data_IF_599008928074
#
_entry.id   IF_599008928074
#
_cell.length_a   1.000
_cell.length_b   1.000
_cell.length_c   1.000
_cell.angle_alpha   90.00
_cell.angle_beta   90.00
_cell.angle_gamma   90.00
#
_symmetry.space_group_name_H-M   'P 1'
#
loop_
_entity.id
_entity.type
_entity.pdbx_description
1 polymer ?
#
# COMPACT_ATOMS: atom_id res chain seq x y z
N UNK A 1 -6.40 1.19 -23.09
CA UNK A 1 -4.75 2.08 -22.59
C UNK A 1 -5.03 1.81 -21.65
N UNK A 2 -3.91 1.32 -20.69
CA UNK A 2 -3.29 1.78 -19.66
C UNK A 2 -2.65 2.80 -19.88
N UNK A 3 -3.11 3.91 -19.08
CA UNK A 3 -2.35 5.02 -19.03
C UNK A 3 -1.27 5.35 -17.51
N UNK A 4 -1.30 4.31 -16.74
CA UNK A 4 -0.37 4.03 -15.74
C UNK A 4 -0.59 3.19 -14.20
N UNK A 5 0.46 2.62 -13.37
CA UNK A 5 0.49 2.08 -12.48
C UNK A 5 0.39 3.11 -10.75
N UNK A 6 -0.30 3.20 -9.80
CA UNK A 6 -0.59 3.19 -8.62
C UNK A 6 -0.20 2.03 -8.04
N UNK A 7 0.80 1.83 -7.41
CA UNK A 7 0.82 1.15 -6.40
C UNK A 7 0.61 1.46 -4.93
N UNK A 8 0.19 1.25 -4.37
CA UNK A 8 -1.16 1.61 -3.09
C UNK A 8 -0.77 0.51 -1.33
N UNK A 9 -0.81 1.48 -0.19
CA UNK A 9 -0.80 0.62 0.85
C UNK A 9 -1.20 1.39 1.99
N UNK A 10 -2.06 1.08 2.80
CA UNK A 10 -2.98 1.14 3.91
C UNK A 10 -2.24 1.16 5.23
N UNK A 11 -1.81 1.61 6.24
CA UNK A 11 -1.80 1.33 7.42
C UNK A 11 -3.16 1.63 8.26
N UNK A 12 -3.38 0.87 9.27
CA UNK A 12 -4.15 0.97 10.15
C UNK A 12 -3.75 0.55 11.60
N UNK A 13 -4.53 0.98 12.79
CA UNK A 13 -4.42 0.64 14.34
C UNK A 13 -4.65 -0.62 14.09
N UNK A 14 -4.17 -1.42 13.37
CA UNK A 14 -4.49 -3.37 13.53
C UNK A 14 -5.57 -3.55 14.64
N UNK A 15 -6.57 -3.05 14.41
CA UNK A 15 -7.92 -3.56 14.70
C UNK A 15 -8.81 -4.20 14.04
N UNK A 16 -9.05 -4.81 13.93
CA UNK A 16 -10.17 -6.24 12.63
C UNK A 16 -10.91 -5.19 12.29
N UNK A 17 -11.11 -5.14 10.96
CA UNK A 17 -12.27 -3.99 10.07
C UNK A 17 -13.51 -4.08 10.74
N UNK A 18 -14.00 -5.12 11.07
CA UNK A 18 -15.63 -5.29 11.57
C UNK A 18 -15.74 -4.07 13.10
N UNK A 19 -14.36 -4.15 13.84
CA UNK A 19 -14.28 -3.52 14.77
C UNK A 19 -14.88 -2.24 14.62
N UNK A 20 -15.40 -1.31 15.79
CA UNK A 20 -15.65 -0.32 15.18
C UNK A 20 -14.73 1.16 15.83
N UNK A 21 -13.77 0.42 16.41
CA UNK A 21 -12.48 1.61 16.76
C UNK A 21 -11.34 1.11 15.75
N UNK A 22 -11.61 0.57 14.56
CA UNK A 22 -10.66 0.56 13.28
C UNK A 22 -10.61 1.91 12.49
N UNK A 23 -9.52 2.13 12.66
CA UNK A 23 -8.96 3.24 11.84
C UNK A 23 -8.12 2.99 10.56
N UNK A 24 -8.03 3.50 9.73
CA UNK A 24 -6.55 3.91 8.43
C UNK A 24 -6.50 5.10 9.20
N UNK A 25 -4.71 5.01 9.23
CA UNK A 25 -4.14 5.44 9.71
C UNK A 25 -3.39 6.65 8.53
N UNK A 26 -3.26 6.10 7.93
CA UNK A 26 -2.12 7.13 6.17
C UNK A 26 -2.80 5.88 5.42
N UNK A 27 -2.43 5.88 4.23
CA UNK A 27 -2.72 5.43 2.69
C UNK A 27 -1.27 6.39 2.04
N UNK A 28 -0.48 5.59 1.55
CA UNK A 28 0.41 5.72 0.45
C UNK A 28 0.10 5.35 -0.92
N UNK A 29 1.01 6.03 -1.88
CA UNK A 29 1.02 5.67 -2.82
C UNK A 29 1.76 5.99 -3.74
N UNK A 30 2.75 5.20 -4.97
CA UNK A 30 3.34 5.17 -5.48
C UNK A 30 3.76 5.08 -6.68
N UNK A 31 3.27 5.82 -7.80
CA UNK A 31 3.11 5.96 -9.23
C UNK A 31 4.22 6.01 -9.95
N UNK A 32 5.08 6.02 -9.76
CA UNK A 32 6.84 5.80 -10.18
C UNK A 32 7.50 5.51 -9.54
N UNK A 33 9.04 4.83 -9.56
CA UNK A 33 9.64 4.49 -9.07
C UNK A 33 10.71 5.53 -7.91
N UNK A 34 10.74 5.94 -6.84
CA UNK A 34 11.70 6.83 -6.03
C UNK A 34 10.50 8.09 -5.63
N UNK A 35 9.15 8.00 -5.94
CA UNK A 35 8.25 9.14 -5.85
C UNK A 35 6.99 8.68 -4.79
N UNK A 36 7.18 8.19 -3.51
CA UNK A 36 6.13 8.02 -3.18
C UNK A 36 5.40 9.19 -2.16
N UNK A 37 4.14 9.34 -1.88
CA UNK A 37 3.36 10.26 -1.30
C UNK A 37 2.51 9.33 -0.39
N UNK A 38 2.69 10.04 1.08
CA UNK A 38 1.95 9.70 2.28
C UNK A 38 0.77 10.65 2.18
N UNK A 39 -0.24 10.25 2.68
CA UNK A 39 -1.60 10.61 2.75
C UNK A 39 -2.02 10.28 4.69
N UNK A 40 -2.04 11.16 5.70
CA UNK A 40 -2.40 10.98 6.44
C UNK A 40 -4.30 10.92 6.81
N UNK A 41 -4.99 10.18 6.97
CA UNK A 41 -6.17 9.97 7.08
C UNK A 41 -6.42 9.72 8.83
N UNK A 42 -6.50 8.84 9.67
CA UNK A 42 -7.12 9.27 11.04
C UNK A 42 -6.01 8.83 12.18
N UNK A 43 -4.62 10.27 11.74
CA UNK A 43 -3.37 9.79 12.88
C UNK A 43 -3.74 10.59 14.15
N UNK A 44 -3.16 10.36 14.98
CA UNK A 44 -3.20 11.33 16.28
C UNK A 44 -2.16 12.32 16.43
N UNK A 45 -1.41 12.78 15.58
CA UNK A 45 -0.61 13.54 15.36
C UNK A 45 -1.65 15.26 15.22
N UNK A 46 -0.80 15.73 16.04
CA UNK A 46 -1.90 17.32 16.31
C UNK A 46 -1.63 18.12 14.94
N UNK A 47 -0.48 18.01 14.13
CA UNK A 47 -0.08 18.80 12.86
C UNK A 47 -1.44 17.79 11.93
N UNK A 48 -2.03 16.99 11.82
CA UNK A 48 -2.78 16.57 11.16
C UNK A 48 -4.39 16.32 11.58
N UNK A 49 -4.72 16.75 12.86
CA UNK A 49 -6.02 16.95 13.66
C UNK A 49 -7.13 17.42 12.97
N UNK A 50 -6.84 18.68 11.99
CA UNK A 50 -7.70 19.50 11.11
C UNK A 50 -8.15 18.34 10.00
N UNK A 51 -7.82 16.94 9.65
CA UNK A 51 -8.23 16.41 8.73
C UNK A 51 -9.54 15.64 9.41
N UNK A 52 -9.45 15.21 10.65
CA UNK A 52 -10.67 14.67 11.63
C UNK A 52 -11.66 15.42 11.41
N UNK A 53 -11.38 17.05 11.61
CA UNK A 53 -12.84 18.30 11.41
C UNK A 53 -13.52 18.11 10.06
N UNK A 54 -14.96 18.00 10.54
CA UNK A 54 -15.69 17.95 9.42
C UNK A 54 -15.11 16.49 8.48
N UNK A 55 -14.34 15.13 8.93
CA UNK A 55 -14.29 14.21 8.48
C UNK A 55 -13.76 14.48 6.68
N UNK A 56 -12.65 15.71 7.11
CA UNK A 56 -11.94 16.06 5.56
C UNK A 56 -11.00 14.36 5.10
N UNK A 57 -10.64 13.77 5.94
CA UNK A 57 -9.48 12.62 5.37
C UNK A 57 -10.41 11.83 4.56
N UNK A 58 -11.95 12.07 4.98
CA UNK A 58 -12.67 10.74 4.08
C UNK A 58 -12.97 11.56 3.15
N UNK A 59 -13.30 12.46 2.83
CA UNK A 59 -13.22 13.19 1.54
C UNK A 59 -11.93 12.69 0.20
N UNK A 60 -11.04 13.12 1.21
CA UNK A 60 -9.29 12.99 0.49
C UNK A 60 -9.44 11.26 -0.05
N UNK A 61 -10.01 10.35 1.03
CA UNK A 61 -9.59 9.03 0.42
C UNK A 61 -10.82 8.81 -0.60
N UNK A 62 -12.22 9.23 -0.89
CA UNK A 62 -13.01 8.52 -1.85
C UNK A 62 -12.71 9.68 -3.03
N UNK A 63 -12.13 11.24 -3.13
CA UNK A 63 -11.60 11.76 -4.23
C UNK A 63 -10.18 10.67 -4.80
N UNK A 64 -9.55 10.44 -4.42
CA UNK A 64 -8.16 9.28 -4.62
C UNK A 64 -9.09 7.82 -5.14
N UNK A 65 -10.13 7.31 -4.21
CA UNK A 65 -10.46 6.33 -4.93
C UNK A 65 -11.21 6.40 -6.10
N UNK A 66 -12.07 7.23 -6.30
CA UNK A 66 -12.64 7.75 -7.93
C UNK A 66 -11.43 7.59 -8.81
N UNK A 67 -10.49 8.66 -8.29
CA UNK A 67 -9.46 9.13 -9.82
C UNK A 67 -8.60 8.15 -9.45
N UNK A 68 -8.22 7.39 -8.86
CA UNK A 68 -7.41 6.14 -9.16
C UNK A 68 -7.61 5.24 -9.31
N UNK A 69 -8.33 4.48 -7.69
CA UNK A 69 -8.64 2.81 -7.80
C UNK A 69 -10.39 2.58 -8.61
N UNK A 70 -10.90 3.46 -8.90
CA UNK A 70 -12.07 3.10 -9.73
C UNK A 70 -11.55 3.64 -11.30
N UNK A 71 -10.63 4.17 -11.36
CA UNK A 71 -9.99 4.39 -12.94
C UNK A 71 -9.81 2.92 -13.56
N UNK A 72 -10.31 2.22 -14.59
CA UNK A 72 -10.12 1.63 -14.94
C UNK A 72 -8.84 1.13 -15.73
N UNK A 73 -8.03 2.73 -16.31
CA UNK A 73 -6.97 2.77 -17.02
C UNK A 73 -5.77 2.80 -16.24
N UNK A 74 -5.80 2.45 -14.65
CA UNK A 74 -4.79 2.73 -13.98
C UNK A 74 -4.59 1.40 -13.17
N UNK A 75 -3.61 1.33 -13.84
CA UNK A 75 -3.32 -0.26 -12.81
C UNK A 75 -2.91 -0.46 -11.58
N UNK A 76 -3.71 -0.91 -10.10
CA UNK A 76 -3.83 -1.00 -9.29
C UNK A 76 -2.66 -1.88 -8.99
N UNK A 77 -1.81 -2.19 -8.02
CA UNK A 77 -0.27 -2.85 -7.54
C UNK A 77 -0.60 -2.78 -5.84
N UNK A 78 -0.23 -3.41 -5.14
CA UNK A 78 0.28 -3.71 -3.86
C UNK A 78 0.35 -4.95 -3.46
N UNK A 79 1.19 -5.26 -2.20
CA UNK A 79 1.41 -6.39 -1.70
C UNK A 79 0.53 -6.91 -0.84
N UNK A 80 -0.03 -8.35 -1.24
CA UNK A 80 -1.30 -8.32 -0.38
C UNK A 80 -2.50 -7.41 -1.27
N UNK A 81 -3.06 -6.89 -1.83
CA UNK A 81 -3.79 -6.33 -2.52
C UNK A 81 -5.61 -6.72 -1.43
N UNK A 82 -5.76 -7.92 -1.03
CA UNK A 82 -7.39 -8.11 -0.54
C UNK A 82 -7.20 -7.31 0.55
N UNK A 83 -5.89 -7.11 1.52
CA UNK A 83 -5.72 -6.06 2.51
C UNK A 83 -7.04 -4.39 2.25
N UNK A 84 -5.81 -4.09 1.20
CA UNK A 84 -5.93 -2.81 0.85
C UNK A 84 -7.16 -2.73 -0.14
N UNK A 85 -7.92 -3.57 -0.76
CA UNK A 85 -8.94 -3.58 -0.94
C UNK A 85 -10.46 -3.78 -0.45
N UNK A 86 -10.42 -4.68 0.82
CA UNK A 86 -11.01 -4.19 1.62
C UNK A 86 -11.26 -3.24 2.77
N UNK A 87 -10.41 -2.40 3.21
CA UNK A 87 -10.32 -1.09 3.16
C UNK A 87 -10.77 0.23 2.15
N UNK A 88 -10.54 0.21 0.64
CA UNK A 88 -10.95 0.68 0.19
C UNK A 88 -12.35 0.36 0.43
N UNK A 89 -13.33 -0.89 -0.12
CA UNK A 89 -14.69 -1.25 0.15
C UNK A 89 -15.66 -0.71 1.59
N UNK A 90 -14.48 -0.96 2.97
CA UNK A 90 -15.06 -0.40 4.01
C UNK A 90 -15.79 1.34 3.80
N UNK A 91 -14.85 2.13 2.70
CA UNK A 91 -15.30 3.50 2.96
C UNK A 91 -16.13 3.42 1.07
N UNK A 92 -16.63 2.61 0.72
CA UNK A 92 -17.38 2.47 -0.83
C UNK A 92 -17.07 2.89 -1.65
N UNK A 93 -15.73 2.32 -1.80
CA UNK A 93 -14.83 2.32 -2.95
C UNK A 93 -14.18 1.06 -3.46
N UNK A 94 -14.63 0.67 -4.44
CA UNK A 94 -14.70 -0.06 -5.68
C UNK A 94 -13.66 0.07 -6.90
N UNK A 95 -12.57 -1.01 -7.05
CA UNK A 95 -11.51 -0.97 -7.69
C UNK A 95 -12.12 -1.39 -9.08
N UNK A 96 -11.46 -1.01 -10.34
CA UNK A 96 -11.88 -1.29 -11.49
C UNK A 96 -10.64 -1.58 -12.26
N UNK A 97 -10.95 -2.23 -13.37
CA UNK A 97 -9.51 -2.71 -14.29
C UNK A 97 -8.82 -3.70 -13.58
N UNK A 98 -7.75 -3.76 -13.87
CA UNK A 98 -5.85 -4.31 -13.32
C UNK A 98 -5.19 -4.21 -11.95
N UNK A 99 -5.35 -5.12 -11.64
CA UNK A 99 -4.83 -5.39 -10.60
C UNK A 99 -3.46 -6.17 -10.46
N UNK A 100 -2.35 -6.17 -9.59
CA UNK A 100 -1.60 -6.50 -9.82
C UNK A 100 -0.66 -7.05 -8.07
N UNK A 101 -1.39 -8.12 -7.72
CA UNK A 101 -0.56 -8.19 -6.37
C UNK A 101 0.66 -8.87 -6.31
N UNK A 102 1.92 -8.03 -5.92
CA UNK A 102 3.03 -8.62 -5.68
C UNK A 102 3.50 -9.88 -4.99
N UNK A 103 2.65 -9.92 -3.86
CA UNK A 103 2.59 -11.42 -3.04
C UNK A 103 2.23 -12.60 -3.74
N UNK A 104 1.00 -12.51 -4.52
CA UNK A 104 0.54 -12.96 -5.47
C UNK A 104 1.34 -13.66 -6.99
N UNK A 105 2.03 -12.68 -7.29
CA UNK A 105 2.89 -13.00 -7.95
C UNK A 105 4.11 -13.66 -7.79
N UNK A 106 4.75 -13.30 -6.64
CA UNK A 106 5.70 -14.59 -5.94
C UNK A 106 5.50 -15.53 -5.72
N UNK A 107 3.97 -15.85 -5.17
CA UNK A 107 3.69 -17.26 -4.95
C UNK A 107 3.24 -17.76 -6.33
N UNK A 108 3.10 -17.72 -7.14
CA UNK A 108 2.78 -18.07 -8.48
C UNK A 108 4.15 -18.42 -9.00
N UNK A 109 5.29 -17.72 -8.59
CA UNK A 109 7.01 -17.76 -9.60
C UNK A 109 7.36 -18.95 -8.38
N UNK A 110 7.16 -19.09 -7.05
CA UNK A 110 7.72 -19.97 -6.12
C UNK A 110 6.71 -20.05 -4.83
N UNK A 111 6.06 -21.05 -4.28
CA UNK A 111 4.99 -21.25 -3.42
C UNK A 111 5.81 -21.38 -1.87
N UNK A 112 7.21 -21.30 -1.71
CA UNK A 112 8.27 -20.94 -1.04
C UNK A 112 8.26 -20.39 -0.21
N UNK A 113 8.18 -19.91 1.35
CA UNK A 113 8.19 -19.12 2.54
C UNK A 113 9.66 -18.25 1.84
N UNK A 114 10.41 -17.32 2.57
CA UNK A 114 8.89 -16.10 2.96
C UNK A 114 8.47 -15.37 2.12
N UNK A 115 7.32 -14.86 1.73
CA UNK A 115 6.50 -14.26 0.94
C UNK A 115 5.99 -12.69 1.37
N UNK A 116 6.71 -11.96 2.19
CA UNK A 116 6.87 -10.89 3.15
C UNK A 116 7.35 -10.16 2.08
N UNK A 117 7.19 -8.41 2.03
CA UNK A 117 7.79 -7.82 1.49
C UNK A 117 9.03 -7.20 1.34
N UNK A 118 8.96 -7.41 2.90
CA UNK A 118 10.82 -6.97 3.97
C UNK A 118 11.35 -8.15 3.17
N UNK A 119 11.19 -9.55 3.24
CA UNK A 119 12.26 -10.55 2.82
C UNK A 119 12.44 -10.56 1.49
N UNK A 120 11.38 -9.69 0.17
CA UNK A 120 11.51 -10.01 -0.90
C UNK A 120 12.43 -8.40 -1.42
N UNK A 121 12.31 -7.55 -0.77
CA UNK A 121 12.90 -6.27 -0.56
C UNK A 121 14.38 -6.84 -0.53
N UNK A 122 15.03 -7.58 0.56
CA UNK A 122 16.00 -7.93 1.00
C UNK A 122 16.81 -8.72 -0.10
N UNK A 123 15.91 -9.66 -0.71
CA UNK A 123 16.16 -10.92 -1.64
C UNK A 123 16.73 -10.26 -3.18
N UNK A 124 15.68 -9.21 -3.59
CA UNK A 124 15.75 -8.72 -5.06
C UNK A 124 16.38 -7.61 -5.06
N UNK A 125 15.84 -6.35 -3.61
CA UNK A 125 16.50 -4.94 -3.94
C UNK A 125 17.42 -4.68 -2.40
N UNK A 126 18.70 -5.69 -2.45
CA UNK A 126 19.71 -5.44 -0.90
C UNK A 126 20.18 -3.92 -0.60
N UNK A 127 20.10 -2.99 -1.91
CA UNK A 127 20.30 -1.63 -1.44
C UNK A 127 19.61 -0.94 -0.43
N UNK A 128 18.40 -1.91 -0.91
CA UNK A 128 17.07 -1.29 0.10
C UNK A 128 17.11 -2.19 1.52
N UNK A 129 18.10 -2.98 1.78
CA UNK A 129 17.56 -3.78 2.91
C UNK A 129 17.75 -3.05 4.01
N UNK A 130 17.09 -3.41 5.12
CA UNK A 130 16.97 -2.89 6.46
C UNK A 130 16.11 -1.39 6.75
N UNK A 131 15.40 -1.41 5.67
CA UNK A 131 14.42 0.02 5.48
C UNK A 131 13.45 -0.25 6.99
N UNK A 132 13.50 -1.50 6.75
CA UNK A 132 12.23 -1.55 7.94
C UNK A 132 12.98 -1.16 9.77
N UNK A 133 14.12 -0.26 9.38
CA UNK A 133 14.42 0.23 11.11
C UNK A 133 13.34 1.71 11.12
N UNK A 134 12.44 2.08 9.91
CA UNK A 134 11.45 2.84 10.15
C UNK A 134 10.00 2.38 11.37
N UNK A 135 9.99 1.00 10.94
CA UNK A 135 8.82 0.31 11.79
C UNK A 135 9.69 -0.09 13.19
N UNK A 136 10.61 0.62 13.93
CA UNK A 136 11.04 0.06 14.73
C UNK A 136 10.32 0.13 16.18
N UNK A 137 8.96 0.86 16.05
CA UNK A 137 8.44 0.87 17.02
C UNK A 137 7.43 -0.07 17.60
N UNK A 138 8.06 -1.59 17.44
CA UNK A 138 6.97 -2.87 17.97
C UNK A 138 6.14 -2.87 18.92
N UNK A 139 6.32 -1.82 19.78
CA UNK A 139 5.97 -1.74 21.09
C UNK A 139 4.47 -0.34 20.96
N UNK A 140 4.51 0.29 20.14
CA UNK A 140 3.84 1.72 19.61
C UNK A 140 2.36 1.37 18.95
N UNK A 141 1.08 1.61 19.20
CA UNK A 141 0.19 0.92 18.30
C UNK A 141 0.65 2.02 17.08
N UNK A 142 0.16 1.54 15.87
CA UNK A 142 0.67 2.40 14.57
C UNK A 142 0.13 3.71 14.02
N UNK A 143 -1.43 3.87 15.16
CA UNK A 143 -2.14 5.22 15.06
C UNK A 143 -1.16 6.52 16.03
N UNK A 144 -0.66 6.06 16.65
CA UNK A 144 0.15 6.59 17.79
C UNK A 144 2.28 6.82 17.16
N UNK A 145 2.50 5.84 16.55
CA UNK A 145 3.48 5.88 15.72
C UNK A 145 4.42 7.35 15.54
N UNK A 146 5.53 7.91 15.12
CA UNK A 146 5.80 9.59 15.07
C UNK A 146 5.26 9.23 13.15
N UNK A 147 4.33 10.47 12.89
CA UNK A 147 3.68 10.34 11.94
C UNK A 147 4.97 10.66 10.29
N UNK A 148 5.94 11.44 10.62
CA UNK A 148 7.05 11.24 9.86
C UNK A 148 7.87 9.59 9.35
N UNK A 149 7.97 8.87 10.09
CA UNK A 149 8.44 8.23 10.48
C UNK A 149 7.54 7.00 9.78
N UNK A 150 6.18 6.94 10.09
CA UNK A 150 5.26 6.40 9.11
C UNK A 150 4.72 6.54 8.11
N UNK A 151 4.88 8.08 7.70
CA UNK A 151 4.77 8.01 6.25
C UNK A 151 5.98 7.87 5.67
N UNK A 152 7.02 8.08 6.15
CA UNK A 152 8.49 7.40 4.99
C UNK A 152 8.36 5.99 5.11
N UNK A 153 8.07 5.08 6.25
CA UNK A 153 7.89 3.72 6.30
C UNK A 153 6.73 3.59 4.65
N UNK A 154 5.68 4.44 4.68
CA UNK A 154 4.68 3.40 3.86
C UNK A 154 4.69 3.97 2.22
N UNK A 155 5.81 5.12 2.24
CA UNK A 155 6.10 5.67 1.21
C UNK A 155 7.36 4.22 0.40
N UNK A 156 8.46 4.06 1.73
CA UNK A 156 8.88 2.78 1.06
C UNK A 156 8.39 1.80 0.75
N UNK A 157 7.14 0.86 1.43
CA UNK A 157 6.62 0.14 1.33
C UNK A 157 6.02 0.01 -0.09
N UNK A 158 5.40 0.99 -0.84
CA UNK A 158 4.69 1.44 -2.19
C UNK A 158 5.69 1.69 -3.06
N UNK A 159 6.84 2.11 -3.09
CA UNK A 159 7.68 2.04 -4.00
C UNK A 159 8.11 0.78 -4.17
N UNK A 160 8.93 -0.26 -2.91
CA UNK A 160 9.50 -1.31 -3.53
C UNK A 160 8.50 -2.34 -3.42
N UNK A 161 6.94 -2.26 -3.13
CA UNK A 161 6.51 -2.88 -3.74
C UNK A 161 5.97 -2.84 -5.68
N UNK A 162 6.19 -1.85 -6.04
CA UNK A 162 5.87 -1.22 -7.36
C UNK A 162 6.79 -1.80 -7.89
N UNK A 163 8.51 -1.78 -7.60
CA UNK A 163 9.80 -2.57 -8.05
C UNK A 163 9.46 -3.75 -8.24
N UNK A 164 9.06 -4.20 -7.30
CA UNK A 164 9.11 -5.83 -7.23
C UNK A 164 7.81 -6.31 -8.19
N UNK A 165 6.34 -5.84 -7.99
CA UNK A 165 5.13 -6.59 -8.77
C UNK A 165 6.07 -6.49 -10.09
N UNK A 166 6.03 -5.57 -10.59
CA UNK A 166 6.75 -4.95 -12.04
C UNK A 166 7.96 -6.20 -12.50
N UNK A 167 8.62 -6.46 -11.90
CA UNK A 167 9.97 -7.36 -12.25
C UNK A 167 9.20 -8.79 -12.17
N UNK A 168 8.46 -9.03 -10.73
CA UNK A 168 7.55 -10.40 -10.74
C UNK A 168 6.49 -10.76 -12.39
N UNK A 169 6.08 -9.67 -12.58
CA UNK A 169 5.10 -9.36 -13.76
C UNK A 169 5.62 -10.00 -14.36
N UNK A 170 6.88 -9.25 -14.94
CA UNK A 170 7.79 -9.69 -15.93
C UNK A 170 8.26 -10.68 -16.36
N UNK A 171 8.56 -11.71 -15.14
CA UNK A 171 9.33 -13.27 -14.78
C UNK A 171 8.08 -13.65 -15.00
N UNK A 172 6.76 -14.01 -15.03
CA UNK A 172 5.59 -14.50 -14.98
C UNK A 172 5.22 -14.85 -16.27
N UNK A 173 5.14 -13.55 -17.19
CA UNK A 173 5.32 -13.50 -18.66
C UNK A 173 6.22 -14.11 -18.99
N UNK A 174 7.71 -14.38 -18.72
CA UNK A 174 8.49 -14.99 -19.45
C UNK A 174 8.42 -15.92 -19.34
N UNK A 175 7.79 -16.89 -18.01
CA UNK A 175 7.47 -18.19 -17.62
C UNK A 175 6.04 -18.43 -18.54
N UNK A 176 5.63 -17.69 -19.55
CA UNK A 176 4.19 -18.39 -20.10
C UNK A 176 2.89 -18.22 -19.13
N UNK A 177 2.91 -17.61 -17.99
CA UNK A 177 1.58 -17.50 -17.34
C UNK A 177 0.13 -16.09 -17.74
N UNK A 178 0.88 -15.74 -19.00
CA UNK A 178 -0.12 -14.60 -19.59
C UNK A 178 0.18 -15.38 -20.65
N UNK A 179 -0.87 -15.57 -21.84
CA UNK A 179 -0.98 -15.49 -22.62
C UNK A 179 -1.16 -14.08 -23.60
#
# INVERSE_FOLDING_TARGET
KTTGYASVDFETNAKPLYNNDFKPTILSVTFQPGSGISIPLQHFDPSVEYLQKNNKWLRWLRYFGKEVIENPNIVKIAWNWKFDNQNFKKYNIHHRGTVIDGMLAKYLLNEERPNGLKDMVKKYLPEFAGYEKYDKFDSIPWDKKPLEDLCRYGCMDTDFTLRLALFLEEKLINKGFYN
#
